data_IF_247672281609
#
_entry.id   IF_247672281609
#
_cell.length_a   1.000
_cell.length_b   1.000
_cell.length_c   1.000
_cell.angle_alpha   90.00
_cell.angle_beta   90.00
_cell.angle_gamma   90.00
#
_symmetry.space_group_name_H-M   'P 1'
#
loop_
_entity.id
_entity.type
_entity.pdbx_description
1 polymer ?
#
# COMPACT_ATOMS: atom_id res chain seq x y z
N UNK A 1 27.51 12.87 3.01
CA UNK A 1 26.68 13.20 2.79
C UNK A 1 25.80 12.14 1.99
N UNK A 2 24.93 10.98 2.51
CA UNK A 2 24.87 9.59 1.94
C UNK A 2 23.31 10.00 0.87
N UNK A 3 23.40 9.59 -0.04
CA UNK A 3 22.29 9.90 -1.14
C UNK A 3 21.64 9.12 -0.80
N UNK A 4 20.28 9.44 0.22
CA UNK A 4 19.11 8.34 0.92
C UNK A 4 17.80 8.40 -0.23
N UNK A 5 18.15 9.82 -1.17
CA UNK A 5 16.90 9.64 -1.85
C UNK A 5 16.10 8.42 -2.94
N UNK A 6 17.18 7.48 -2.96
CA UNK A 6 16.53 6.62 -3.59
C UNK A 6 15.82 5.32 -3.73
N UNK A 7 15.11 4.65 -2.58
CA UNK A 7 14.17 3.46 -2.51
C UNK A 7 12.91 3.62 -1.21
N UNK A 8 12.35 4.46 -1.48
CA UNK A 8 11.28 5.33 -1.62
C UNK A 8 10.21 4.36 -2.37
N UNK A 9 9.14 4.03 -1.96
CA UNK A 9 8.16 4.04 -2.81
C UNK A 9 7.27 4.90 -3.41
N UNK A 10 7.57 4.99 -4.87
CA UNK A 10 6.80 6.27 -5.06
C UNK A 10 5.16 6.00 -5.57
N UNK A 11 4.05 6.89 -4.92
CA UNK A 11 2.53 6.21 -5.23
C UNK A 11 2.37 6.36 -6.49
N UNK A 12 2.99 7.17 -8.03
CA UNK A 12 2.82 7.36 -8.94
C UNK A 12 3.17 6.05 -10.10
N UNK A 13 4.52 6.05 -9.61
CA UNK A 13 5.63 5.26 -10.19
C UNK A 13 5.73 3.62 -10.06
N UNK A 14 5.25 3.56 -8.80
CA UNK A 14 5.50 2.18 -7.74
C UNK A 14 3.62 1.74 -8.02
N UNK A 15 2.73 2.59 -8.58
CA UNK A 15 1.19 1.95 -8.35
C UNK A 15 0.83 0.45 -8.42
N UNK A 16 1.66 -0.02 -9.62
CA UNK A 16 1.04 -1.43 -9.91
C UNK A 16 1.42 -2.14 -8.85
N UNK A 17 2.91 -2.32 -7.93
CA UNK A 17 3.73 -2.57 -7.09
C UNK A 17 2.42 -2.78 -5.89
N UNK A 18 2.29 -1.07 -5.52
CA UNK A 18 1.77 -1.03 -4.44
C UNK A 18 -0.01 -1.79 -4.37
N UNK A 19 -0.31 -2.29 -5.74
CA UNK A 19 -1.99 -2.76 -5.55
C UNK A 19 -1.56 -3.77 -5.47
N UNK A 20 -0.40 -4.43 -6.27
CA UNK A 20 -0.44 -5.96 -6.40
C UNK A 20 -0.03 -6.11 -4.50
N UNK A 21 0.75 -5.95 -4.25
CA UNK A 21 1.49 -5.82 -2.42
C UNK A 21 0.13 -5.70 -2.23
N UNK A 22 -0.62 -5.11 -2.11
CA UNK A 22 -2.26 -4.61 -1.01
C UNK A 22 -2.97 -5.79 -1.00
N UNK A 23 -3.11 -6.17 -2.74
CA UNK A 23 -3.57 -7.51 -3.05
C UNK A 23 -3.41 -8.98 -2.50
N UNK A 24 -2.43 -9.35 -2.84
CA UNK A 24 -1.67 -10.16 -2.34
C UNK A 24 -1.60 -9.90 -0.73
N UNK A 25 -0.95 -9.21 0.33
CA UNK A 25 -1.25 -9.05 2.13
C UNK A 25 -2.72 -9.31 2.28
N UNK A 26 -3.70 -8.91 1.82
CA UNK A 26 -4.65 -8.81 2.21
C UNK A 26 -5.55 -10.19 1.93
N UNK A 27 -5.19 -10.86 0.75
CA UNK A 27 -5.23 -12.49 0.29
C UNK A 27 -4.92 -13.04 1.49
N UNK A 28 -3.39 -13.34 1.60
CA UNK A 28 -3.00 -13.85 3.08
C UNK A 28 -3.33 -13.92 4.40
N UNK A 29 -3.52 -12.80 4.59
CA UNK A 29 -3.51 -12.26 6.18
C UNK A 29 -5.05 -12.61 6.26
N UNK A 30 -5.68 -11.83 5.56
CA UNK A 30 -7.41 -11.92 5.61
C UNK A 30 -8.26 -13.17 4.82
N UNK A 31 -7.86 -14.31 4.42
CA UNK A 31 -8.00 -15.65 3.03
C UNK A 31 -9.45 -14.37 2.25
N UNK A 32 -9.26 -13.22 1.78
CA UNK A 32 -9.70 -12.44 1.10
C UNK A 32 -9.36 -11.59 -0.36
N UNK A 33 -10.02 -12.49 -1.40
CA UNK A 33 -9.59 -11.70 -2.82
C UNK A 33 -10.06 -10.78 -3.43
N UNK A 34 -10.19 -9.43 -3.16
CA UNK A 34 -10.66 -8.36 -3.27
C UNK A 34 -10.08 -7.68 -4.24
N UNK A 35 -10.46 -6.76 -5.02
CA UNK A 35 -10.18 -5.57 -5.78
C UNK A 35 -10.03 -4.32 -5.47
N UNK A 36 -9.13 -3.90 -4.83
CA UNK A 36 -8.55 -2.20 -3.84
C UNK A 36 -8.56 -1.64 -4.74
N UNK A 37 -8.55 -1.70 -5.80
CA UNK A 37 -7.93 -0.13 -6.69
C UNK A 37 -8.79 0.94 -6.36
N UNK A 38 -9.59 1.18 -6.38
CA UNK A 38 -10.30 2.23 -6.10
C UNK A 38 -10.39 2.27 -4.09
N UNK A 39 -10.30 1.77 -3.57
CA UNK A 39 -10.03 1.48 -1.93
C UNK A 39 -9.24 2.86 -1.69
N UNK A 40 -8.49 3.26 -2.63
CA UNK A 40 -7.41 4.91 -2.11
C UNK A 40 -7.03 5.34 -3.63
N UNK A 41 -6.95 6.16 -3.22
CA UNK A 41 -6.26 7.51 -4.61
C UNK A 41 -5.20 7.92 -3.77
N UNK A 42 -4.12 8.18 -5.90
CA UNK A 42 -2.93 9.46 -5.03
C UNK A 42 -3.40 10.70 -5.10
N UNK A 43 -3.21 11.57 -4.33
CA UNK A 43 -3.14 13.07 -4.39
C UNK A 43 -2.13 13.85 -3.31
N UNK A 44 -1.85 15.46 -3.85
CA UNK A 44 -0.66 15.79 -2.87
C UNK A 44 -0.92 16.31 -1.41
N UNK A 45 0.01 16.01 -0.61
CA UNK A 45 -0.37 16.63 0.93
C UNK A 45 -0.35 17.99 0.93
N UNK A 46 -0.63 19.31 1.41
CA UNK A 46 -1.06 20.28 1.01
C UNK A 46 -0.13 21.06 1.93
N UNK A 47 -0.11 20.52 3.05
CA UNK A 47 1.39 20.46 3.83
C UNK A 47 2.63 20.80 3.06
N UNK A 48 2.76 19.07 2.56
CA UNK A 48 4.31 18.59 2.57
C UNK A 48 4.69 18.78 1.20
N UNK A 49 3.69 19.20 0.46
CA UNK A 49 4.03 18.67 -1.07
C UNK A 49 3.97 17.38 -1.87
N UNK A 50 4.03 16.62 -0.70
CA UNK A 50 4.21 14.86 -1.27
C UNK A 50 3.67 14.46 -2.14
N UNK A 51 3.23 13.42 -2.79
CA UNK A 51 1.96 12.39 -3.17
C UNK A 51 2.32 11.39 -2.01
N UNK A 52 0.87 10.96 -1.47
CA UNK A 52 0.33 10.39 -0.82
C UNK A 52 -0.60 9.51 -1.28
N UNK A 53 -1.04 8.44 -0.78
CA UNK A 53 -1.88 7.42 -0.73
C UNK A 53 -3.56 8.10 0.37
N UNK A 54 -4.34 8.11 0.02
CA UNK A 54 -5.71 8.92 0.35
C UNK A 54 -6.58 7.97 0.49
N UNK A 55 -7.49 6.96 1.74
CA UNK A 55 -8.24 6.21 1.58
C UNK A 55 -9.52 6.84 1.06
N UNK A 56 -10.43 5.56 0.53
CA UNK A 56 -11.36 6.20 -0.54
C UNK A 56 -12.62 4.57 0.03
N UNK A 57 -12.48 4.32 1.06
CA UNK A 57 -12.65 3.32 1.65
C UNK A 57 -14.23 3.15 1.09
N UNK A 58 -14.67 2.21 0.61
CA UNK A 58 -16.15 1.97 0.52
C UNK A 58 -16.54 1.07 1.97
N UNK A 59 -17.90 1.35 2.05
CA UNK A 59 -18.89 0.43 2.70
C UNK A 59 -18.38 -1.47 3.52
N UNK A 60 -17.57 -2.14 2.31
CA UNK A 60 -17.14 -3.49 2.21
C UNK A 60 -16.00 -3.39 3.10
N UNK A 61 -14.74 -1.79 3.06
CA UNK A 61 -13.74 -2.00 4.27
C UNK A 61 -14.44 -1.65 5.28
N UNK A 62 -15.34 -0.48 5.18
CA UNK A 62 -15.69 0.02 6.38
C UNK A 62 -16.62 -0.95 7.41
N UNK A 63 -17.00 -1.73 7.01
CA UNK A 63 -17.99 -2.85 7.68
C UNK A 63 -17.12 -4.40 8.45
N UNK A 64 -15.81 -3.95 7.32
CA UNK A 64 -15.31 -5.36 8.02
C UNK A 64 -13.85 -4.76 8.50
N UNK A 65 -13.82 -4.88 9.88
CA UNK A 65 -12.87 -4.41 11.33
C UNK A 65 -11.64 -4.74 10.77
N UNK A 66 -11.03 -5.46 10.88
CA UNK A 66 -9.57 -6.63 10.30
C UNK A 66 -9.38 -6.02 8.78
N UNK A 67 -10.02 -5.84 8.05
CA UNK A 67 -10.23 -5.26 6.92
C UNK A 67 -9.56 -3.70 6.65
N UNK A 68 -10.13 -3.25 7.06
CA UNK A 68 -9.79 -1.85 7.70
C UNK A 68 -9.11 -1.15 8.48
N UNK A 69 -8.60 -1.93 9.21
CA UNK A 69 -7.31 -1.86 10.20
C UNK A 69 -6.05 -2.53 8.97
N UNK A 70 -5.99 -3.00 8.73
CA UNK A 70 -4.68 -3.74 7.45
C UNK A 70 -4.68 -2.82 6.87
N UNK A 71 -6.09 -2.44 5.69
CA UNK A 71 -5.82 -1.35 4.43
C UNK A 71 -5.02 0.11 5.18
N UNK A 72 -5.32 0.34 6.43
CA UNK A 72 -5.14 1.30 7.21
C UNK A 72 -3.52 1.86 7.52
N UNK A 73 -3.23 0.86 7.69
CA UNK A 73 -1.81 0.21 8.64
C UNK A 73 -0.86 0.21 6.94
N UNK A 74 -1.84 -0.80 5.91
CA UNK A 74 -0.97 -0.42 4.62
C UNK A 74 -0.53 0.84 4.21
N UNK A 75 -1.43 1.85 4.01
CA UNK A 75 -1.64 3.04 3.49
C UNK A 75 -0.69 3.47 4.41
N UNK A 76 -0.65 3.80 5.35
CA UNK A 76 0.49 4.34 7.13
C UNK A 76 1.52 3.82 6.66
N UNK A 77 2.05 3.45 6.00
CA UNK A 77 3.32 2.49 6.22
C UNK A 77 3.99 2.91 4.75
N UNK A 78 3.27 3.05 3.50
CA UNK A 78 3.64 4.02 2.25
C UNK A 78 3.71 5.29 2.76
N UNK A 79 2.50 5.96 3.06
CA UNK A 79 2.88 7.21 3.06
C UNK A 79 4.31 7.77 4.17
N UNK A 80 4.27 7.23 5.31
CA UNK A 80 5.55 7.75 5.93
C UNK A 80 6.51 6.83 5.43
N UNK A 81 6.65 6.78 4.43
CA UNK A 81 8.21 5.63 3.98
C UNK A 81 8.52 4.53 4.97
N UNK A 82 7.63 4.20 5.99
CA UNK A 82 7.80 2.92 6.81
C UNK A 82 8.97 2.04 5.67
N UNK A 83 8.16 1.49 4.44
CA UNK A 83 8.34 0.32 4.05
C UNK A 83 9.26 1.02 2.50
N UNK A 84 10.58 0.29 2.38
CA UNK A 84 11.22 0.81 1.30
C UNK A 84 10.68 0.16 0.01
N UNK A 85 11.11 0.84 -1.43
CA UNK A 85 10.64 -0.13 -2.28
C UNK A 85 11.09 -1.65 -2.79
N UNK A 86 12.66 -1.84 -2.84
CA UNK A 86 12.96 -3.02 -1.89
C UNK A 86 12.27 -3.76 -0.76
N UNK A 87 12.17 -3.60 0.21
CA UNK A 87 11.78 -4.50 0.77
C UNK A 87 9.93 -4.78 0.19
N UNK A 88 8.81 -3.96 0.14
CA UNK A 88 7.76 -3.83 -0.85
C UNK A 88 8.25 -5.20 -1.69
N UNK A 89 9.06 -4.90 -2.38
CA UNK A 89 9.31 -6.14 -3.78
C UNK A 89 10.19 -7.15 -3.13
N UNK A 90 10.42 -7.31 -1.94
CA UNK A 90 10.61 -8.69 -1.63
C UNK A 90 9.74 -9.60 -0.99
N UNK A 91 8.78 -8.39 -0.36
CA UNK A 91 7.71 -9.22 0.02
C UNK A 91 6.66 -9.68 -0.97
N UNK A 92 6.11 -9.10 -1.89
CA UNK A 92 5.62 -9.41 -3.21
C UNK A 92 6.19 -10.65 -3.49
N UNK A 93 7.48 -10.75 -4.06
CA UNK A 93 7.91 -12.33 -4.05
C UNK A 93 7.81 -13.34 -3.00
N UNK A 94 8.14 -12.86 -2.06
CA UNK A 94 7.51 -14.02 -0.78
C UNK A 94 5.98 -14.10 -1.10
N UNK A 95 5.41 -13.46 -1.18
CA UNK A 95 3.62 -13.55 -1.39
C UNK A 95 2.94 -14.38 -2.72
N UNK A 96 3.85 -14.15 -3.58
CA UNK A 96 4.05 -14.99 -5.08
C UNK A 96 4.46 -16.51 -5.02
N UNK A 97 5.18 -16.96 -4.36
CA UNK A 97 6.30 -18.26 -4.21
C UNK A 97 5.21 -18.72 -3.35
N UNK A 98 4.29 -18.67 -2.56
CA UNK A 98 3.33 -18.69 -1.89
C UNK A 98 1.61 -19.23 -2.41
N UNK A 99 1.90 -19.16 -3.44
CA UNK A 99 0.47 -19.13 -4.32
C UNK A 99 0.30 -20.44 -4.88
#
# INVERSE_FOLDING_TARGET
MDNIETDLVDPVRDKNIIDEYFRLTVKKELNLDINLSDEYVIAQNIVSKKLILVKTFSEVIIMNPDLYFLMQSLIHKINTGLLSKNQVTKTLELLKDGE
#
